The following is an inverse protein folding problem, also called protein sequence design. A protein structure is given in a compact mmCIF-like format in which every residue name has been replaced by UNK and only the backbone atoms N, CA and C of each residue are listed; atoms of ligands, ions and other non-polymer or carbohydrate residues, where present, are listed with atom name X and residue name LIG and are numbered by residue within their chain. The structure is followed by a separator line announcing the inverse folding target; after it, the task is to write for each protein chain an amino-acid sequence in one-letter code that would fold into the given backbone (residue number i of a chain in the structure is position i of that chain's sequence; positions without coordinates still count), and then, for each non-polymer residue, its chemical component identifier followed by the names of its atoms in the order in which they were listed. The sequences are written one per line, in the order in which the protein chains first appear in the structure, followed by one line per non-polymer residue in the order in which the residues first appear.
data_IF_654825623980
#
_entry.id   IF_654825623980
#
_cell.length_a   1.000
_cell.length_b   1.000
_cell.length_c   1.000
_cell.angle_alpha   90.00
_cell.angle_beta   90.00
_cell.angle_gamma   90.00
#
_symmetry.space_group_name_H-M   'P 1'
#
loop_
_entity.id
_entity.type
_entity.pdbx_description
1 polymer ?
#
# COMPACT_ATOMS: atom_id res chain seq x y z
N UNK A 1 1.18 2.87 7.50
CA UNK A 1 1.46 1.72 7.60
C UNK A 1 2.47 1.28 6.56
N UNK A 2 3.28 0.60 5.96
CA UNK A 2 4.03 0.66 4.80
C UNK A 2 5.31 1.86 4.06
N UNK A 3 5.38 2.00 3.45
CA UNK A 3 5.94 0.87 2.79
C UNK A 3 6.80 -0.45 2.82
N UNK A 4 6.61 -1.36 2.26
CA UNK A 4 7.52 -2.73 2.42
C UNK A 4 6.47 -4.05 2.54
N UNK A 5 7.64 -5.12 2.92
CA UNK A 5 7.18 -6.22 2.37
C UNK A 5 5.80 -6.68 3.58
N UNK A 6 4.55 -7.33 2.59
CA UNK A 6 3.55 -7.16 3.43
C UNK A 6 3.72 -8.64 4.53
N UNK A 7 4.25 -9.54 4.27
CA UNK A 7 4.31 -10.45 5.41
C UNK A 7 5.79 -10.12 6.44
N UNK A 8 6.09 -10.16 5.83
CA UNK A 8 8.19 -9.59 6.59
C UNK A 8 8.30 -8.57 6.86
N UNK A 9 7.66 -7.56 6.74
CA UNK A 9 7.91 -6.41 7.21
C UNK A 9 6.64 -5.95 7.43
N UNK A 10 5.44 -5.96 7.10
CA UNK A 10 4.19 -4.93 7.94
C UNK A 10 3.47 -5.92 9.13
N UNK A 11 2.95 -7.15 8.34
CA UNK A 11 2.21 -7.98 8.97
C UNK A 11 2.92 -8.19 10.74
N UNK A 12 4.36 -8.38 10.63
CA UNK A 12 5.05 -9.09 11.66
C UNK A 12 4.72 -7.66 13.02
N UNK A 13 4.72 -6.84 12.63
CA UNK A 13 4.76 -5.61 13.47
C UNK A 13 3.22 -5.48 13.95
N UNK A 14 2.45 -5.97 13.39
CA UNK A 14 1.00 -6.04 13.68
C UNK A 14 0.47 -6.70 14.57
N UNK A 15 1.00 -8.09 14.17
CA UNK A 15 0.76 -9.31 14.65
C UNK A 15 1.51 -9.55 16.26
N UNK A 16 1.87 -8.32 16.73
CA UNK A 16 2.66 -8.21 18.37
C UNK A 16 1.31 -7.94 18.81
N UNK A 17 1.20 -8.51 20.43
CA UNK A 17 0.15 -8.56 20.99
C UNK A 17 0.20 -6.77 21.39
N UNK A 18 -1.43 -6.52 21.19
CA UNK A 18 -1.88 -5.35 21.71
C UNK A 18 -1.78 -3.66 20.40
N UNK A 19 -0.80 -4.31 19.32
CA UNK A 19 -0.30 -3.36 18.27
C UNK A 19 -1.47 -3.04 17.54
N UNK A 20 -2.09 -3.79 16.62
CA UNK A 20 -3.08 -4.08 15.95
C UNK A 20 -4.54 -3.28 16.86
N UNK A 21 -4.64 -3.90 18.08
CA UNK A 21 -5.54 -2.97 18.95
C UNK A 21 -5.27 -1.62 19.21
N UNK A 22 -4.38 -1.10 19.72
CA UNK A 22 -3.90 0.06 20.05
C UNK A 22 -4.60 1.24 19.26
N UNK A 23 -3.97 0.57 17.63
CA UNK A 23 -3.95 1.07 16.31
C UNK A 23 -4.86 1.10 15.99
N UNK A 24 -6.00 0.87 16.26
CA UNK A 24 -7.36 0.81 16.19
C UNK A 24 -8.08 1.71 16.50
N UNK A 25 -7.97 1.43 17.99
CA UNK A 25 -8.73 2.65 18.75
C UNK A 25 -7.46 4.21 18.99
N UNK A 26 -6.48 4.13 18.35
CA UNK A 26 -6.44 5.73 17.85
C UNK A 26 -7.29 6.43 16.85
N UNK A 27 -6.99 7.37 17.18
CA UNK A 27 -7.98 8.84 16.32
C UNK A 27 -6.26 9.32 15.32
N UNK A 28 -5.63 8.96 14.73
CA UNK A 28 -4.87 9.07 14.18
C UNK A 28 -5.22 8.74 12.23
N UNK A 29 -4.89 9.18 11.93
CA UNK A 29 -5.31 9.20 10.34
C UNK A 29 -4.12 7.62 10.35
N UNK A 30 -4.74 6.72 9.67
CA UNK A 30 -4.16 5.29 9.13
C UNK A 30 -3.94 5.55 8.15
N UNK A 31 -2.75 5.76 7.10
CA UNK A 31 -2.57 4.92 5.32
C UNK A 31 -1.87 4.25 5.44
N UNK A 32 -2.10 2.95 4.90
CA UNK A 32 -1.60 2.09 3.73
C UNK A 32 -0.84 2.34 2.93
N UNK A 33 0.34 2.50 2.83
CA UNK A 33 1.26 2.59 1.67
C UNK A 33 1.50 1.10 0.63
N UNK A 34 0.54 0.97 -0.40
CA UNK A 34 0.51 -0.11 -1.10
C UNK A 34 2.35 -0.36 -1.69
N UNK A 35 2.32 -1.28 -1.95
CA UNK A 35 3.55 -1.76 -2.83
C UNK A 35 3.35 -1.96 -4.40
N UNK A 36 4.29 -1.10 -4.99
CA UNK A 36 4.26 -0.96 -6.70
C UNK A 36 4.09 -2.62 -7.35
N UNK A 37 5.14 -3.03 -7.09
CA UNK A 37 5.16 -4.21 -7.70
C UNK A 37 4.68 -5.59 -6.53
N UNK A 38 4.24 -6.47 -7.31
CA UNK A 38 4.04 -8.14 -6.76
C UNK A 38 5.93 -8.52 -5.63
N UNK A 39 5.82 -9.35 -4.82
CA UNK A 39 6.50 -10.19 -4.46
C UNK A 39 6.92 -11.21 -4.35
N UNK A 40 7.83 -12.21 -5.46
CA UNK A 40 8.03 -13.34 -5.36
C UNK A 40 7.79 -13.81 -4.15
N UNK A 41 7.29 -15.16 -4.07
CA UNK A 41 6.62 -15.94 -2.96
C UNK A 41 5.82 -15.39 -1.77
N UNK A 42 5.63 -13.69 -2.00
CA UNK A 42 4.74 -13.44 -0.43
C UNK A 42 3.42 -13.18 -1.36
N UNK A 43 3.71 -11.79 -2.42
CA UNK A 43 2.04 -11.54 -3.01
C UNK A 43 1.60 -11.87 -4.32
N UNK A 44 2.67 -12.98 -4.91
CA UNK A 44 2.36 -13.52 -6.27
C UNK A 44 0.57 -13.11 -6.77
N UNK A 45 0.13 -12.39 -7.86
CA UNK A 45 -1.05 -12.28 -7.87
C UNK A 45 -2.11 -11.36 -7.53
N UNK A 46 -1.41 -10.50 -6.31
CA UNK A 46 -2.26 -9.71 -5.64
C UNK A 46 -2.36 -8.27 -6.37
N UNK A 47 -3.62 -8.19 -6.06
CA UNK A 47 -3.60 -6.79 -6.09
C UNK A 47 -3.83 -5.71 -5.12
N UNK A 48 -4.53 -4.46 -5.43
CA UNK A 48 -4.55 -3.57 -4.98
C UNK A 48 -5.23 -3.91 -3.20
N UNK A 49 -6.65 -4.07 -3.53
CA UNK A 49 -7.62 -4.16 -2.42
C UNK A 49 -6.90 -6.03 -1.28
N UNK A 50 -6.39 -6.99 -2.27
CA UNK A 50 -5.81 -8.14 -1.37
C UNK A 50 -4.90 -7.70 -0.32
N UNK A 51 -3.64 -6.95 -0.49
CA UNK A 51 -3.18 -6.57 -0.03
C UNK A 51 -3.78 -5.98 1.52
N UNK A 52 -4.54 -4.74 0.92
CA UNK A 52 -5.66 -4.38 2.22
C UNK A 52 -5.96 -5.19 3.16
N UNK A 53 -6.81 -5.82 2.40
CA UNK A 53 -7.65 -7.42 2.62
C UNK A 53 -6.82 -8.22 3.24
N UNK A 54 -5.81 -8.58 3.28
CA UNK A 54 -4.94 -9.47 4.56
C UNK A 54 -4.29 -8.72 5.33
N UNK A 55 -3.88 -7.27 5.51
CA UNK A 55 -3.90 -6.38 6.45
C UNK A 55 -5.39 -6.44 7.30
N UNK A 56 -6.49 -6.25 7.19
CA UNK A 56 -7.31 -5.93 7.75
C UNK A 56 -8.33 -7.87 8.14
N UNK A 57 -7.53 -8.77 7.77
CA UNK A 57 -7.90 -10.16 8.06
C UNK A 57 -7.46 -10.09 9.66
N UNK A 58 -5.95 -9.63 9.29
CA UNK A 58 -5.37 -10.02 11.00
C UNK A 58 -5.09 -8.86 11.68
N UNK A 59 -5.46 -7.59 11.78
CA UNK A 59 -5.32 -6.88 12.26
C UNK A 59 -6.89 -5.76 12.78
N UNK A 60 -7.57 -6.37 11.91
CA UNK A 60 -8.99 -6.02 12.10
C UNK A 60 -9.89 -4.78 11.41
N UNK A 61 -11.04 -4.72 11.77
CA UNK A 61 -11.45 -3.23 10.90
C UNK A 61 -10.92 -1.89 11.68
N UNK A 62 -10.67 -1.18 11.12
CA UNK A 62 -10.11 0.31 11.47
C UNK A 62 -8.51 0.35 11.58
N UNK A 63 -7.71 -0.81 10.69
CA UNK A 63 -6.55 -0.53 11.33
C UNK A 63 -5.98 0.15 9.93
N UNK A 64 -6.68 0.29 8.55
CA UNK A 64 -6.55 1.11 7.71
C UNK A 64 -7.80 1.97 7.47
N UNK A 65 -7.08 3.34 7.56
CA UNK A 65 -8.33 4.47 6.90
C UNK A 65 -8.63 4.29 5.47
N UNK A 66 -7.07 4.95 5.35
CA UNK A 66 -6.83 4.99 3.43
C UNK A 66 -5.85 4.63 3.09
N UNK A 67 -6.05 4.15 1.78
CA UNK A 67 -4.67 3.38 1.06
C UNK A 67 -4.42 4.59 0.04
N UNK A 68 -2.66 4.59 0.23
CA UNK A 68 -2.30 5.06 -1.06
C UNK A 68 -1.74 4.31 -1.91
N UNK A 69 -2.10 4.18 -3.66
CA UNK A 69 -1.54 3.36 -4.48
C UNK A 69 -0.86 4.00 -5.35
N UNK A 70 -0.27 3.70 -6.50
CA UNK A 70 0.56 4.11 -7.44
C UNK A 70 -0.17 4.09 -8.48
N UNK A 71 -0.24 5.29 -9.05
CA UNK A 71 -1.23 5.48 -10.67
C UNK A 71 -0.13 5.67 -11.98
N UNK A 72 1.13 6.13 -11.43
CA UNK A 72 1.93 6.52 -12.69
C UNK A 72 2.30 5.64 -13.19
N UNK A 73 2.51 5.49 -14.30
CA UNK A 73 2.63 4.17 -15.42
C UNK A 73 4.12 3.79 -15.58
N UNK A 74 4.58 2.90 -15.47
CA UNK A 74 5.90 1.50 -15.43
C UNK A 74 6.06 1.96 -16.59
N UNK A 75 7.49 2.16 -17.31
CA UNK A 75 8.00 1.84 -18.60
C UNK A 75 7.70 0.42 -19.19
N UNK A 76 7.23 -0.01 -20.82
CA UNK A 76 7.34 -1.02 -21.05
C UNK A 76 8.87 -2.01 -21.15
N UNK A 77 9.83 -1.42 -20.92
CA UNK A 77 11.12 -1.94 -20.93
C UNK A 77 11.20 -2.60 -19.61
N UNK A 78 11.00 -1.82 -18.11
CA UNK A 78 11.16 -2.41 -17.29
C UNK A 78 9.91 -3.46 -16.60
N UNK A 79 8.68 -2.97 -17.01
CA UNK A 79 7.34 -4.63 -16.86
C UNK A 79 8.11 -5.59 -17.57
N UNK A 80 8.93 -5.78 -18.98
CA UNK A 80 9.13 -6.55 -19.28
C UNK A 80 10.49 -7.38 -18.53
N UNK A 81 11.34 -6.29 -17.95
CA UNK A 81 12.55 -7.11 -17.38
C UNK A 81 11.89 -7.73 -15.86
N UNK A 82 11.08 -7.04 -14.97
CA UNK A 82 10.54 -7.08 -13.79
C UNK A 82 9.42 -8.75 -14.22
N UNK A 83 9.18 -8.62 -15.24
CA UNK A 83 8.06 -10.07 -15.64
C UNK A 83 9.12 -11.15 -15.77
N UNK A 84 10.49 -11.04 -16.24
CA UNK A 84 11.39 -12.35 -16.32
C UNK A 84 11.50 -12.58 -14.73
N UNK A 85 10.93 -12.15 -13.87
CA UNK A 85 11.13 -12.40 -12.60
C UNK A 85 10.56 -12.67 -11.96
N UNK A 86 8.90 -12.78 -12.24
CA UNK A 86 8.13 -13.05 -11.89
C UNK A 86 7.54 -11.65 -11.34
N UNK A 87 7.44 -10.86 -11.07
CA UNK A 87 7.04 -9.68 -10.55
C UNK A 87 6.75 -8.89 -11.71
N UNK A 88 5.23 -8.24 -11.20
CA UNK A 88 4.04 -7.54 -12.12
C UNK A 88 3.93 -6.44 -11.31
N UNK A 89 3.46 -5.52 -12.25
CA UNK A 89 2.94 -4.16 -11.55
C UNK A 89 1.82 -4.81 -10.96
N UNK A 90 1.27 -4.06 -8.88
CA UNK A 90 0.45 -3.93 -8.64
C UNK A 90 -1.14 -3.65 -9.05
N UNK A 91 -1.82 -4.09 -9.74
CA UNK A 91 -3.41 -3.83 -9.78
C UNK A 91 -4.18 -2.81 -9.20
N UNK A 92 -4.67 -1.93 -9.40
CA UNK A 92 -5.60 -1.38 -8.46
C UNK A 92 -7.19 -1.64 -9.16
N UNK A 93 -7.69 -2.27 -8.25
CA UNK A 93 -9.07 -2.25 -8.19
C UNK A 93 -9.93 -1.85 -7.51
N UNK A 94 -10.12 -0.56 -8.19
CA UNK A 94 -11.02 0.13 -7.22
C UNK A 94 -12.51 -0.25 -6.36
N UNK A 95 -12.82 -0.65 -7.28
CA UNK A 95 -14.71 -1.30 -6.74
C UNK A 95 -14.50 -2.15 -6.01
N UNK A 96 -13.10 -3.39 -5.53
CA UNK A 96 -12.89 -4.14 -4.33
C UNK A 96 -12.42 -3.31 -3.40
N UNK A 97 -11.32 -1.95 -3.39
CA UNK A 97 -11.10 -1.32 -2.37
C UNK A 97 -12.02 -0.34 -1.64
N UNK A 98 -12.84 -0.28 -2.30
CA UNK A 98 -14.30 0.32 -1.63
C UNK A 98 -15.04 -0.43 -1.36
N UNK A 99 -15.32 -1.76 -1.86
CA UNK A 99 -15.75 -2.69 -0.81
C UNK A 99 -15.15 -3.13 0.35
N UNK A 100 -14.38 -3.44 0.64
CA UNK A 100 -13.37 -3.13 2.12
C UNK A 100 -14.45 -2.19 3.23
N UNK A 101 -14.46 -1.37 2.88
CA UNK A 101 -14.70 -0.09 3.42
C UNK A 101 -13.50 1.03 3.82
N UNK A 102 -12.75 1.11 3.40
CA UNK A 102 -11.46 2.05 3.48
C UNK A 102 -11.40 2.96 2.38
N UNK A 103 -10.93 4.12 2.61
CA UNK A 103 -10.57 5.08 0.87
C UNK A 103 -9.24 4.92 0.38
N UNK A 104 -9.30 5.36 -0.92
CA UNK A 104 -8.05 4.95 -1.34
C UNK A 104 -7.61 6.85 -2.13
N UNK A 105 -6.33 6.88 -2.34
CA UNK A 105 -6.09 8.00 -2.91
C UNK A 105 -4.98 7.48 -4.34
N UNK A 106 -4.87 7.28 -5.32
CA UNK A 106 -3.82 7.29 -6.25
C UNK A 106 -2.67 8.38 -7.13
N UNK A 107 -2.09 8.32 -6.74
CA UNK A 107 -0.77 9.46 -6.60
C UNK A 107 0.60 8.88 -7.58
N UNK A 108 1.10 9.54 -8.35
CA UNK A 108 2.71 9.39 -8.69
C UNK A 108 3.58 9.42 -7.28
N UNK A 109 3.63 8.45 -6.87
CA UNK A 109 4.67 7.76 -5.87
C UNK A 109 5.91 7.29 -6.28
N UNK A 110 6.35 6.87 -7.41
CA UNK A 110 7.42 6.28 -7.74
C UNK A 110 8.45 6.96 -8.73
N UNK A 111 9.95 6.20 -8.77
CA UNK A 111 10.86 6.57 -9.08
C UNK A 111 10.87 5.37 -9.93
N UNK A 112 11.76 6.21 -11.31
CA UNK A 112 12.30 4.86 -12.13
C UNK A 112 13.73 5.19 -12.98
N UNK A 113 14.70 5.51 -12.24
CA UNK A 113 15.47 6.01 -12.54
C UNK A 113 16.23 4.78 -12.71
N UNK A 114 16.55 3.54 -11.70
CA UNK A 114 17.25 2.52 -11.58
C UNK A 114 16.43 1.51 -11.46
N UNK A 115 15.36 1.61 -10.85
CA UNK A 115 14.04 0.54 -10.43
C UNK A 115 12.88 1.27 -9.96
N UNK A 116 11.94 0.56 -10.31
CA UNK A 116 10.95 0.38 -9.71
C UNK A 116 10.42 1.02 -8.53
N UNK A 117 10.52 1.80 -7.39
CA UNK A 117 10.49 2.02 -6.44
C UNK A 117 9.76 3.34 -6.11
N UNK A 118 9.30 3.23 -5.06
CA UNK A 118 8.48 4.65 -4.05
C UNK A 118 9.69 5.66 -4.21
N UNK A 119 9.51 7.07 -4.93
CA UNK A 119 9.97 7.88 -4.46
C UNK A 119 10.31 9.07 -3.43
N UNK A 120 11.07 8.93 -2.63
CA UNK A 120 10.50 9.51 -1.00
C UNK A 120 10.23 11.04 -0.94
N UNK A 121 10.33 12.07 -2.11
CA UNK A 121 9.76 13.12 -2.15
C UNK A 121 8.06 13.16 -2.70
N UNK A 122 7.85 12.53 -3.71
CA UNK A 122 6.66 12.32 -3.92
C UNK A 122 5.61 11.66 -3.00
N UNK A 123 6.34 10.66 -2.41
CA UNK A 123 5.98 9.83 -1.45
C UNK A 123 5.30 10.67 -0.01
N UNK A 124 6.73 11.29 0.27
CA UNK A 124 6.05 12.37 1.45
C UNK A 124 5.13 13.55 1.29
N UNK A 125 4.80 14.11 -0.29
CA UNK A 125 4.14 15.04 -0.34
C UNK A 125 2.68 14.57 -0.35
N UNK A 126 2.35 13.23 -1.10
CA UNK A 126 0.77 12.57 -1.00
C UNK A 126 0.22 12.88 0.45
N UNK A 127 1.44 11.71 1.21
CA UNK A 127 1.08 11.10 2.87
C UNK A 127 0.60 12.59 3.38
N UNK A 128 1.77 14.02 3.20
CA UNK A 128 1.54 15.17 4.00
C UNK A 128 0.17 15.69 3.65
N UNK A 129 -0.03 15.55 1.93
CA UNK A 129 -1.22 16.11 1.48
C UNK A 129 -2.51 15.51 2.45
N UNK A 130 -2.66 13.96 2.05
CA UNK A 130 -3.54 13.18 2.60
C UNK A 130 -3.56 13.55 4.14
N UNK A 131 -2.47 13.92 5.41
CA UNK A 131 -2.95 14.35 6.29
C UNK A 131 -3.69 15.91 6.92
N UNK A 132 -3.57 16.31 5.45
CA UNK A 132 -3.68 18.08 5.74
C UNK A 132 -5.19 17.40 5.26
N UNK A 133 -5.62 17.23 4.33
CA UNK A 133 -7.19 16.86 3.61
C UNK A 133 -7.67 16.54 4.41
N UNK A 134 -7.53 15.32 5.50
CA UNK A 134 -8.24 14.44 5.83
C UNK A 134 -8.28 14.56 7.27
N UNK A 135 -7.80 15.48 7.67
CA UNK A 135 -7.76 15.63 9.52
C UNK A 135 -7.93 16.95 9.92
N UNK A 136 -8.36 17.67 8.86
CA UNK A 136 -9.85 18.82 9.07
C UNK A 136 -10.94 18.68 9.22
N UNK A 137 -11.77 17.48 8.45
CA UNK A 137 -12.84 17.01 8.90
C UNK A 137 -13.06 15.95 10.31
#
# INVERSE_FOLDING_TARGET
LGPGSLYTSIMPNLLVSGVAEELRKSSALKIYICNVMTQPGETDGYTASMHAEAILKHAGRGTIDFMLVNNAPISAELRKQYAAQDIYPVAVDEEAINALGIGFVAADIISQTDAVRHDPDKLSRNVMRMVYDFRVN
#
